data_IF_642215644115
#
_entry.id   IF_642215644115
#
_cell.length_a   1.000
_cell.length_b   1.000
_cell.length_c   1.000
_cell.angle_alpha   90.00
_cell.angle_beta   90.00
_cell.angle_gamma   90.00
#
_symmetry.space_group_name_H-M   'P 1'
#
loop_
_entity.id
_entity.type
_entity.pdbx_description
1 polymer ?
#
# COMPACT_ATOMS: atom_id res chain seq x y z
N UNK A 1 -26.75 34.49 -19.18
CA UNK A 1 -27.03 33.84 -18.39
C UNK A 1 -28.07 34.88 -17.32
N UNK A 2 -28.94 33.77 -16.51
CA UNK A 2 -30.18 34.18 -15.63
C UNK A 2 -29.57 34.18 -14.09
N UNK A 3 -29.75 34.79 -13.02
CA UNK A 3 -29.56 34.83 -12.10
C UNK A 3 -29.66 33.26 -11.24
N UNK A 4 -31.00 32.78 -11.89
CA UNK A 4 -31.04 31.24 -11.67
C UNK A 4 -29.92 30.35 -11.96
N UNK A 5 -29.18 30.60 -12.98
CA UNK A 5 -28.41 29.50 -13.57
C UNK A 5 -26.62 29.36 -12.62
N UNK A 6 -26.78 30.73 -12.66
CA UNK A 6 -25.60 31.40 -11.68
C UNK A 6 -25.60 30.72 -9.91
N UNK A 7 -26.40 31.03 -9.30
CA UNK A 7 -27.27 30.61 -8.13
C UNK A 7 -27.10 29.03 -8.17
N UNK A 8 -27.04 28.98 -9.15
CA UNK A 8 -27.12 26.73 -8.85
C UNK A 8 -25.69 26.67 -9.52
N UNK A 9 -24.88 27.18 -10.19
CA UNK A 9 -23.48 26.94 -9.90
C UNK A 9 -22.80 26.90 -8.66
N UNK A 10 -23.03 27.77 -8.03
CA UNK A 10 -22.33 28.83 -7.13
C UNK A 10 -22.93 27.84 -6.09
N UNK A 11 -24.31 26.95 -5.29
CA UNK A 11 -24.84 25.94 -4.80
C UNK A 11 -23.83 24.93 -5.21
N UNK A 12 -23.67 24.12 -6.55
CA UNK A 12 -22.88 23.63 -6.87
C UNK A 12 -21.43 23.36 -6.75
N UNK A 13 -21.33 24.43 -6.75
CA UNK A 13 -19.25 24.55 -5.75
C UNK A 13 -19.30 24.66 -4.69
N UNK A 14 -20.63 25.08 -4.14
CA UNK A 14 -20.13 25.33 -2.40
C UNK A 14 -20.85 23.82 -2.01
N UNK A 15 -21.10 22.89 -2.50
CA UNK A 15 -21.45 21.13 -2.20
C UNK A 15 -20.13 20.43 -2.84
N UNK A 16 -19.71 20.96 -3.41
CA UNK A 16 -18.77 20.36 -3.90
C UNK A 16 -17.39 20.92 -3.07
N UNK A 17 -17.49 22.00 -2.54
CA UNK A 17 -16.31 22.42 -2.02
C UNK A 17 -16.78 21.83 -0.22
N UNK A 18 -17.75 21.59 -0.21
CA UNK A 18 -18.28 20.90 1.41
C UNK A 18 -18.10 19.68 0.96
N UNK A 19 -18.19 18.93 0.30
CA UNK A 19 -18.08 17.30 0.14
C UNK A 19 -16.42 17.25 0.23
N UNK A 20 -15.48 17.98 -0.42
CA UNK A 20 -13.80 17.99 -0.36
C UNK A 20 -13.59 17.87 0.83
N UNK A 21 -13.86 19.08 2.00
CA UNK A 21 -13.69 19.37 2.81
C UNK A 21 -14.18 18.26 3.99
N UNK A 22 -15.37 17.33 3.75
CA UNK A 22 -15.96 17.05 4.25
C UNK A 22 -15.61 15.16 4.36
N UNK A 23 -14.64 14.89 2.85
CA UNK A 23 -14.29 14.02 2.77
C UNK A 23 -13.12 13.73 4.08
N UNK A 24 -12.50 14.25 4.46
CA UNK A 24 -11.15 13.96 5.45
C UNK A 24 -11.57 13.69 6.97
N UNK A 25 -12.86 13.44 7.24
CA UNK A 25 -12.77 12.79 8.83
C UNK A 25 -13.00 10.99 8.43
N UNK A 26 -13.99 11.04 7.58
CA UNK A 26 -14.82 9.48 7.64
C UNK A 26 -13.92 8.71 7.03
N UNK A 27 -12.77 9.37 5.66
CA UNK A 27 -11.97 7.94 5.14
C UNK A 27 -11.38 6.79 5.96
N UNK A 28 -10.76 8.06 7.27
CA UNK A 28 -10.37 7.67 8.19
C UNK A 28 -10.86 6.53 9.09
N UNK A 29 -12.45 7.12 9.38
CA UNK A 29 -13.09 6.05 9.97
C UNK A 29 -13.29 4.74 8.88
N UNK A 30 -13.16 5.14 8.36
CA UNK A 30 -13.67 3.65 7.34
C UNK A 30 -12.92 3.01 6.99
N UNK A 31 -11.01 3.61 6.99
CA UNK A 31 -10.22 2.26 7.22
C UNK A 31 -9.91 1.44 8.47
N UNK A 32 -10.74 2.47 10.32
CA UNK A 32 -10.90 1.84 11.50
C UNK A 32 -12.13 0.98 11.12
N UNK A 33 -12.75 0.70 9.87
CA UNK A 33 -13.98 -0.17 9.91
C UNK A 33 -15.17 0.39 10.53
N UNK A 34 -15.10 1.65 11.12
CA UNK A 34 -16.33 2.27 11.88
C UNK A 34 -17.12 2.52 11.88
N UNK A 35 -17.58 1.88 10.21
CA UNK A 35 -18.66 2.98 9.26
C UNK A 35 -19.37 1.90 8.78
N UNK A 36 -20.89 1.88 9.21
CA UNK A 36 -21.89 0.78 8.18
C UNK A 36 -21.42 0.74 6.87
N UNK A 37 -22.46 -0.04 6.20
CA UNK A 37 -22.48 -0.15 4.54
C UNK A 37 -23.22 1.17 4.16
N UNK A 38 -23.85 1.51 4.44
CA UNK A 38 -25.25 2.76 4.31
C UNK A 38 -24.36 3.72 4.48
N UNK A 39 -23.69 4.36 5.96
CA UNK A 39 -23.18 5.01 6.14
C UNK A 39 -21.57 6.00 5.68
N UNK A 40 -21.36 4.32 4.66
CA UNK A 40 -19.79 4.66 3.50
C UNK A 40 -20.48 5.01 2.31
N UNK A 41 -21.81 4.84 1.73
CA UNK A 41 -22.29 4.64 0.71
C UNK A 41 -22.16 6.56 0.74
N UNK A 42 -23.28 6.59 1.43
CA UNK A 42 -23.86 8.15 1.81
C UNK A 42 -22.54 8.72 2.01
N UNK A 43 -21.29 8.59 2.26
CA UNK A 43 -20.28 9.22 2.58
C UNK A 43 -19.23 9.42 1.35
N UNK A 44 -19.42 7.72 0.28
CA UNK A 44 -19.09 8.05 -1.26
C UNK A 44 -20.11 9.49 -1.75
N UNK A 45 -21.10 9.13 -2.09
CA UNK A 45 -21.95 9.94 -2.81
C UNK A 45 -21.34 11.64 -2.32
N UNK A 46 -21.37 11.59 -0.85
CA UNK A 46 -21.12 13.18 -0.56
C UNK A 46 -19.86 14.05 -0.97
N UNK A 47 -18.80 12.45 -1.59
CA UNK A 47 -17.74 12.74 -1.86
C UNK A 47 -17.35 12.95 -3.18
N UNK A 48 -18.73 13.01 -3.67
CA UNK A 48 -18.55 13.02 -5.47
C UNK A 48 -17.96 11.69 -5.80
N UNK A 49 -17.77 10.43 -4.87
CA UNK A 49 -17.86 8.98 -5.75
C UNK A 49 -19.04 8.30 -5.75
N UNK A 50 -18.94 7.29 -6.74
CA UNK A 50 -20.06 6.35 -7.31
C UNK A 50 -19.63 5.30 -6.39
N UNK A 51 -20.88 4.72 -5.30
CA UNK A 51 -20.83 3.60 -4.82
C UNK A 51 -20.80 2.32 -5.09
N UNK A 52 -21.25 1.96 -6.53
CA UNK A 52 -21.45 1.29 -7.22
C UNK A 52 -20.04 1.08 -8.38
N UNK A 53 -19.21 1.92 -8.34
CA UNK A 53 -18.46 1.92 -9.49
C UNK A 53 -17.16 0.93 -8.65
N UNK A 54 -15.64 1.33 -9.18
CA UNK A 54 -14.85 0.59 -8.78
C UNK A 54 -13.84 1.36 -8.27
N UNK A 55 -13.29 1.10 -6.41
CA UNK A 55 -12.64 1.51 -5.78
C UNK A 55 -11.40 1.26 -5.85
N UNK A 56 -10.09 2.11 -6.26
CA UNK A 56 -9.07 1.84 -5.42
C UNK A 56 -8.53 2.98 -4.56
N UNK A 57 -7.54 2.15 -3.39
CA UNK A 57 -6.95 3.03 -2.03
C UNK A 57 -5.82 3.19 -2.06
N UNK A 58 -5.83 4.39 -1.75
CA UNK A 58 -4.02 4.56 -1.40
C UNK A 58 -3.62 5.13 -0.47
N UNK A 59 -2.43 4.68 0.16
CA UNK A 59 -1.41 5.83 1.55
C UNK A 59 -0.69 6.21 1.40
N UNK A 60 -0.08 7.13 1.77
CA UNK A 60 0.88 8.15 1.02
C UNK A 60 1.57 8.79 2.46
N UNK A 61 2.71 9.26 2.50
CA UNK A 61 3.60 10.45 3.29
C UNK A 61 2.11 11.54 3.21
N UNK A 62 2.59 12.39 3.97
CA UNK A 62 1.47 13.92 4.22
C UNK A 62 2.33 14.39 2.65
N UNK A 63 1.79 14.36 2.13
CA UNK A 63 2.08 15.38 0.67
C UNK A 63 0.71 16.79 0.56
N UNK A 64 1.40 17.96 0.53
CA UNK A 64 0.90 19.21 0.31
C UNK A 64 0.20 19.25 -0.94
N UNK A 65 -0.91 19.80 -0.93
CA UNK A 65 -1.33 20.20 -2.11
C UNK A 65 -2.35 18.40 -3.27
N UNK A 66 -1.95 17.33 -2.41
CA UNK A 66 -2.04 15.90 -2.97
C UNK A 66 -3.58 15.85 -3.18
N UNK A 67 -4.40 16.50 -2.79
CA UNK A 67 -6.07 16.85 -3.22
C UNK A 67 -6.11 17.57 -4.74
N UNK A 68 -5.67 19.10 -4.69
CA UNK A 68 -5.42 19.83 -5.65
C UNK A 68 -4.68 19.31 -7.15
N UNK A 69 -3.96 18.62 -7.15
CA UNK A 69 -2.82 17.77 -7.96
C UNK A 69 -4.10 16.56 -8.18
N UNK A 70 -4.85 15.44 -7.45
CA UNK A 70 -5.72 14.59 -8.20
C UNK A 70 -7.26 15.44 -8.38
N UNK A 71 -7.29 16.24 -7.77
CA UNK A 71 -8.52 17.07 -8.87
C UNK A 71 -8.13 17.36 -10.30
N UNK A 72 -6.78 17.66 -10.83
CA UNK A 72 -6.60 17.35 -12.28
C UNK A 72 -7.38 16.25 -12.91
N UNK A 73 -6.79 14.78 -12.37
CA UNK A 73 -6.99 13.40 -12.75
C UNK A 73 -8.42 13.55 -13.48
N UNK A 74 -8.51 12.90 -14.75
CA UNK A 74 -10.57 12.90 -15.12
C UNK A 74 -11.33 11.70 -14.51
N UNK A 75 -10.85 11.40 -13.25
CA UNK A 75 -11.45 10.62 -12.40
C UNK A 75 -11.78 10.91 -11.12
N UNK A 76 -12.18 10.71 -10.41
CA UNK A 76 -12.99 10.85 -8.94
C UNK A 76 -11.98 10.62 -7.85
N UNK A 77 -11.91 11.59 -7.25
CA UNK A 77 -10.77 11.61 -5.84
C UNK A 77 -11.24 12.17 -4.49
N UNK A 78 -10.88 11.25 -3.35
CA UNK A 78 -11.31 11.66 -2.14
C UNK A 78 -9.97 11.46 -1.44
N UNK A 79 -9.63 12.57 -0.64
CA UNK A 79 -7.83 12.83 0.25
C UNK A 79 -8.65 13.02 1.52
N UNK A 80 -8.15 11.73 2.64
CA UNK A 80 -8.30 11.96 3.74
C UNK A 80 -7.11 11.72 4.50
N UNK A 81 -6.79 12.73 5.58
CA UNK A 81 -5.21 13.04 6.51
C UNK A 81 -5.86 11.92 7.91
N UNK A 82 -4.84 10.96 7.67
CA UNK A 82 -4.76 10.44 8.86
C UNK A 82 -3.07 10.49 10.05
N UNK A 83 -3.36 9.59 10.92
CA UNK A 83 -2.09 10.05 11.70
C UNK A 83 -0.72 9.12 10.63
N UNK A 84 -0.91 7.99 10.19
CA UNK A 84 -0.35 7.27 9.50
C UNK A 84 0.13 8.41 8.36
N UNK A 85 -0.53 9.28 7.68
CA UNK A 85 -0.39 10.30 6.11
C UNK A 85 -1.59 10.00 5.67
N UNK A 86 -1.58 10.38 4.54
CA UNK A 86 -2.63 10.48 3.56
C UNK A 86 -3.50 9.05 3.26
N UNK A 87 -4.64 8.90 3.30
CA UNK A 87 -5.55 7.62 2.62
C UNK A 87 -6.23 8.21 1.99
N UNK A 88 -6.46 7.98 0.37
CA UNK A 88 -6.71 8.62 -0.72
C UNK A 88 -7.64 7.11 -1.32
N UNK A 89 -8.72 8.01 -1.84
CA UNK A 89 -9.57 6.50 -2.87
C UNK A 89 -9.72 7.59 -4.07
N UNK A 90 -9.77 6.62 -5.32
CA UNK A 90 -9.83 7.11 -6.58
C UNK A 90 -10.56 5.73 -7.63
N UNK A 91 -11.34 6.85 -8.33
CA UNK A 91 -12.47 5.52 -9.35
C UNK A 91 -11.93 6.26 -10.60
N UNK A 92 -12.26 5.27 -11.87
CA UNK A 92 -11.85 5.44 -12.62
C UNK A 92 -10.47 6.10 -13.36
N UNK A 93 -9.32 6.06 -12.90
CA UNK A 93 -8.33 6.97 -12.64
C UNK A 93 -7.05 5.56 -12.85
N UNK A 94 -6.24 5.63 -14.25
CA UNK A 94 -5.36 4.65 -13.97
C UNK A 94 -4.43 4.98 -13.05
N UNK A 95 -3.73 4.03 -12.11
CA UNK A 95 -2.86 3.90 -11.25
C UNK A 95 -1.52 4.75 -11.52
N UNK A 96 -0.89 4.98 -12.97
CA UNK A 96 0.17 5.14 -13.31
C UNK A 96 0.04 7.16 -13.51
N UNK A 97 -1.07 7.56 -13.46
CA UNK A 97 -1.33 8.66 -13.49
C UNK A 97 -1.91 8.91 -11.57
N UNK A 98 -2.09 8.30 -10.97
CA UNK A 98 -2.15 8.63 -9.35
C UNK A 98 -0.61 8.50 -8.94
N UNK A 99 -0.53 7.86 -9.04
CA UNK A 99 1.10 7.90 -8.88
C UNK A 99 2.28 8.64 -9.20
N UNK A 100 2.09 9.42 -10.19
CA UNK A 100 2.90 10.75 -11.29
C UNK A 100 2.21 11.97 -10.45
N UNK A 101 0.73 12.02 -10.24
CA UNK A 101 0.29 13.14 -9.69
C UNK A 101 0.57 13.32 -7.96
N UNK A 102 0.68 12.59 -7.41
CA UNK A 102 1.47 12.17 -5.77
C UNK A 102 2.98 12.75 -6.10
N UNK A 103 3.80 11.99 -6.54
CA UNK A 103 5.28 12.43 -6.71
C UNK A 103 5.59 12.25 -5.87
N UNK A 104 5.08 11.37 -4.74
CA UNK A 104 5.62 10.97 -3.51
C UNK A 104 6.95 9.65 -3.40
N UNK A 105 7.68 9.72 -2.53
CA UNK A 105 8.58 9.35 -2.54
C UNK A 105 7.92 7.23 -2.24
N UNK A 106 7.29 7.38 -1.31
CA UNK A 106 6.82 6.39 -1.00
C UNK A 106 5.37 6.49 -0.93
N UNK A 107 4.44 5.60 -1.83
CA UNK A 107 3.29 5.04 -2.30
C UNK A 107 2.92 3.81 -1.99
N UNK A 108 1.87 3.38 -1.59
CA UNK A 108 1.10 2.25 -1.73
C UNK A 108 -0.34 2.04 -1.86
N UNK A 109 -0.57 0.85 -2.29
CA UNK A 109 -1.85 0.75 -3.34
C UNK A 109 -2.80 -0.28 -3.28
N UNK A 110 -3.83 -0.45 -2.83
CA UNK A 110 -4.60 -1.10 -2.40
C UNK A 110 -5.57 -1.61 -3.63
N UNK A 111 -5.56 -2.90 -3.73
CA UNK A 111 -6.63 -3.63 -4.91
C UNK A 111 -7.84 -2.74 -5.43
N UNK A 112 -7.89 -3.02 -6.90
CA UNK A 112 -9.27 -2.15 -7.02
C UNK A 112 -10.77 -3.57 -6.78
N UNK A 113 -11.68 -2.91 -6.06
CA UNK A 113 -12.74 -3.48 -5.61
C UNK A 113 -13.51 -3.24 -6.09
N UNK A 114 -15.00 -3.86 -6.10
CA UNK A 114 -15.89 -3.16 -6.15
C UNK A 114 -17.06 -4.02 -5.42
N UNK A 115 -18.09 -3.26 -5.48
CA UNK A 115 -19.19 -3.98 -4.10
C UNK A 115 -19.32 -2.68 -2.78
N UNK A 116 -20.26 -3.21 -1.97
CA UNK A 116 -20.74 -2.17 -1.09
C UNK A 116 -19.60 -2.10 -0.04
N UNK A 117 -18.49 -2.94 -0.12
CA UNK A 117 -17.11 -2.80 1.20
C UNK A 117 -16.17 -2.62 -0.04
N UNK A 118 -16.30 -2.40 -1.02
CA UNK A 118 -15.13 -2.20 -1.62
C UNK A 118 -14.19 -0.78 -1.40
N UNK A 119 -14.70 -0.19 -0.85
CA UNK A 119 -13.82 1.35 -0.40
C UNK A 119 -13.23 1.13 0.72
N UNK A 120 -13.43 0.32 1.80
CA UNK A 120 -13.05 0.04 3.14
C UNK A 120 -11.93 -1.03 2.74
N UNK A 121 -11.88 -2.01 2.02
CA UNK A 121 -10.88 -3.30 1.99
C UNK A 121 -9.84 -2.73 0.95
N UNK A 122 -10.07 -1.64 -0.19
CA UNK A 122 -9.14 -1.13 -0.70
C UNK A 122 -8.14 -0.40 0.11
N UNK A 123 -8.91 0.26 1.38
CA UNK A 123 -7.84 1.20 2.20
C UNK A 123 -7.32 0.54 3.09
N UNK A 124 -7.65 -0.70 3.12
CA UNK A 124 -7.77 -1.80 4.62
C UNK A 124 -5.74 -2.30 3.59
N UNK A 125 -6.02 -2.62 2.57
CA UNK A 125 -4.95 -3.01 1.42
C UNK A 125 -4.02 -2.09 1.38
N UNK A 126 -4.02 -0.85 0.72
CA UNK A 126 -3.28 0.70 0.67
C UNK A 126 -2.30 0.53 2.38
N UNK A 127 -3.19 0.85 3.05
CA UNK A 127 -2.53 0.56 4.27
C UNK A 127 -1.89 -0.42 4.87
N UNK A 128 -2.00 -1.79 4.58
CA UNK A 128 -0.84 -2.81 4.74
C UNK A 128 0.18 -3.08 4.13
N UNK A 129 -0.25 -2.50 2.99
CA UNK A 129 1.17 -2.16 1.94
C UNK A 129 1.89 -0.78 2.41
N UNK A 130 1.67 -0.11 2.95
CA UNK A 130 2.21 1.27 3.16
C UNK A 130 3.35 0.89 4.94
N UNK A 131 2.39 0.07 5.50
CA UNK A 131 2.84 -0.17 7.07
C UNK A 131 4.21 -1.25 6.52
N UNK A 132 3.96 -2.40 5.76
CA UNK A 132 5.37 -2.77 4.90
C UNK A 132 6.44 -2.42 4.19
N UNK A 133 6.07 -1.23 3.17
CA UNK A 133 6.79 -0.08 2.95
C UNK A 133 7.98 0.58 3.70
N UNK A 134 7.32 1.19 5.24
CA UNK A 134 8.01 1.60 6.19
C UNK A 134 8.79 2.84 5.74
N UNK A 135 8.39 3.56 4.78
CA UNK A 135 8.58 5.12 4.33
C UNK A 135 9.55 4.93 3.08
N UNK A 136 9.94 3.21 2.89
CA UNK A 136 10.66 3.12 1.86
C UNK A 136 10.50 3.71 0.51
N UNK A 137 10.96 4.09 -0.29
CA UNK A 137 10.78 5.06 -1.47
C UNK A 137 10.22 3.55 -2.64
N UNK A 138 9.55 3.97 -3.17
CA UNK A 138 8.83 3.04 -4.34
C UNK A 138 7.17 3.09 -4.32
N UNK A 139 6.43 2.19 -5.72
CA UNK A 139 5.11 2.08 -5.59
C UNK A 139 5.01 0.99 -5.16
N UNK A 140 4.38 0.95 -3.80
CA UNK A 140 4.38 -0.81 -3.34
C UNK A 140 2.47 -1.08 -3.22
N UNK A 141 2.08 -1.91 -4.17
CA UNK A 141 0.95 -2.37 -4.41
C UNK A 141 0.70 -3.54 -3.34
N UNK A 142 0.10 -4.05 -3.00
CA UNK A 142 -0.94 -5.13 -2.52
C UNK A 142 -1.34 -5.94 -2.48
N UNK A 143 -1.54 -5.99 -4.13
CA UNK A 143 -1.22 -7.18 -5.52
C UNK A 143 -0.20 -8.08 -5.15
N UNK A 144 1.40 -7.41 -4.62
CA UNK A 144 2.23 -8.05 -5.43
C UNK A 144 2.76 -8.81 -3.34
N UNK A 145 2.31 -7.99 -2.62
CA UNK A 145 2.56 -7.58 -1.42
C UNK A 145 1.65 -8.65 -0.23
N UNK A 146 0.30 -9.25 -0.85
CA UNK A 146 -0.48 -9.72 0.22
C UNK A 146 -0.20 -11.41 1.12
N UNK A 147 0.55 -12.32 0.28
CA UNK A 147 1.22 -12.62 1.37
C UNK A 147 1.82 -12.56 2.59
N UNK A 148 2.90 -11.29 2.42
CA UNK A 148 3.76 -11.02 3.00
C UNK A 148 2.83 -9.63 4.69
N UNK A 149 1.55 -9.00 3.71
CA UNK A 149 0.58 -8.41 4.99
C UNK A 149 -0.19 -9.02 5.60
N UNK A 150 -0.31 -9.82 5.18
CA UNK A 150 -1.71 -10.94 5.73
C UNK A 150 -1.06 -11.76 6.80
N UNK A 151 0.69 -12.34 6.60
CA UNK A 151 1.38 -12.81 7.56
C UNK A 151 1.77 -11.75 8.76
N UNK A 152 2.00 -10.37 8.02
CA UNK A 152 2.54 -9.21 8.80
C UNK A 152 1.71 -8.87 9.84
N UNK A 153 0.22 -8.49 9.44
CA UNK A 153 -0.40 -8.42 10.08
C UNK A 153 -1.65 -9.61 11.37
N UNK A 154 -0.79 -10.75 11.31
CA UNK A 154 -1.20 -11.57 12.48
C UNK A 154 -0.99 -11.09 13.69
N UNK A 155 -1.91 -11.19 14.92
CA UNK A 155 -1.81 -10.86 15.92
C UNK A 155 -0.47 -11.76 16.83
N UNK A 156 0.54 -11.89 15.98
CA UNK A 156 1.86 -11.81 17.03
C UNK A 156 2.01 -13.44 16.74
N UNK A 157 1.28 -14.42 16.19
CA UNK A 157 1.09 -15.52 16.22
C UNK A 157 2.59 -16.40 15.33
N UNK A 158 2.70 -15.86 14.38
CA UNK A 158 3.86 -15.78 13.65
C UNK A 158 5.00 -15.49 14.35
N UNK A 159 5.22 -14.43 15.38
CA UNK A 159 6.46 -13.94 15.60
C UNK A 159 7.42 -15.25 15.94
N UNK A 160 7.06 -15.98 16.85
CA UNK A 160 7.83 -17.26 16.68
C UNK A 160 8.83 -18.26 15.87
N UNK A 161 7.54 -17.78 14.70
CA UNK A 161 8.50 -18.25 13.38
C UNK A 161 9.29 -17.70 12.71
N UNK A 162 9.09 -16.11 12.99
CA UNK A 162 9.58 -15.44 12.02
C UNK A 162 10.73 -14.63 12.64
N UNK A 163 10.77 -14.71 13.66
CA UNK A 163 11.77 -14.16 14.98
C UNK A 163 13.39 -14.20 14.58
N UNK A 164 13.67 -15.82 14.02
CA UNK A 164 14.91 -15.80 13.96
C UNK A 164 15.50 -15.59 12.66
N UNK A 165 14.77 -15.71 11.77
CA UNK A 165 14.85 -14.81 10.31
C UNK A 165 15.50 -13.16 10.45
N UNK A 166 14.40 -12.46 11.22
CA UNK A 166 14.18 -10.91 10.99
C UNK A 166 15.07 -11.13 12.14
N UNK A 167 15.54 -11.32 13.07
CA UNK A 167 16.99 -11.10 13.90
C UNK A 167 18.17 -11.16 13.29
N UNK A 168 18.19 -12.62 12.08
CA UNK A 168 19.35 -12.75 10.99
C UNK A 168 19.57 -11.29 10.09
N UNK A 169 18.51 -11.18 9.58
CA UNK A 169 18.12 -9.92 8.71
C UNK A 169 18.50 -8.43 9.25
N UNK A 170 18.39 -8.17 10.49
CA UNK A 170 19.16 -6.79 11.40
C UNK A 170 20.49 -6.99 11.66
N UNK A 171 20.98 -8.19 11.83
CA UNK A 171 22.61 -8.71 12.21
C UNK A 171 23.41 -8.38 11.16
N UNK A 172 22.75 -9.09 9.69
CA UNK A 172 23.34 -9.84 8.84
C UNK A 172 22.46 -8.80 7.37
N UNK A 173 22.60 -7.61 7.25
CA UNK A 173 21.87 -7.18 5.98
C UNK A 173 21.82 -7.29 4.84
N UNK A 174 23.61 -8.01 4.22
CA UNK A 174 23.54 -8.19 2.97
C UNK A 174 23.34 -9.51 2.77
N UNK A 175 22.75 -10.31 3.55
CA UNK A 175 21.69 -11.54 3.50
C UNK A 175 20.07 -11.40 3.06
N UNK A 176 20.18 -10.70 4.23
CA UNK A 176 18.87 -9.88 3.77
C UNK A 176 18.31 -9.11 2.40
N UNK A 177 19.55 -8.39 1.85
CA UNK A 177 19.47 -8.47 0.16
C UNK A 177 19.54 -9.47 -0.49
N UNK A 178 20.04 -10.36 -0.33
CA UNK A 178 19.90 -11.37 -0.92
C UNK A 178 19.22 -12.63 -1.51
N UNK A 179 18.56 -12.65 -0.32
CA UNK A 179 16.87 -13.01 0.14
C UNK A 179 15.79 -12.29 -0.61
N UNK A 180 15.95 -11.33 -0.53
CA UNK A 180 15.15 -9.83 -1.70
C UNK A 180 15.29 -10.11 -2.91
N UNK A 181 16.62 -9.86 -3.19
CA UNK A 181 17.15 -10.04 -4.98
C UNK A 181 17.02 -11.19 -5.52
N UNK A 182 16.82 -12.94 -4.66
CA UNK A 182 16.36 -13.65 -5.15
C UNK A 182 15.08 -14.04 -5.17
N UNK A 183 14.00 -13.93 -3.90
CA UNK A 183 12.86 -13.25 -4.47
C UNK A 183 12.03 -12.61 -5.67
N UNK A 184 12.54 -11.66 -5.55
CA UNK A 184 12.19 -9.95 -6.31
C UNK A 184 12.82 -10.74 -8.07
N UNK A 185 13.57 -11.66 -8.13
CA UNK A 185 14.22 -11.94 -9.56
C UNK A 185 13.55 -13.38 -10.08
N UNK A 186 12.56 -14.16 -9.43
CA UNK A 186 11.59 -15.56 -9.80
C UNK A 186 12.74 -16.47 -9.08
N UNK A 187 13.01 -16.56 -7.91
CA UNK A 187 13.64 -17.94 -7.71
C UNK A 187 15.26 -18.22 -8.37
N UNK A 188 15.56 -17.35 -9.18
CA UNK A 188 16.91 -17.61 -10.24
C UNK A 188 18.12 -16.93 -9.26
N UNK A 189 19.09 -17.49 -8.91
CA UNK A 189 20.47 -16.91 -8.09
C UNK A 189 21.35 -16.84 -9.34
N UNK A 190 21.21 -17.04 -10.82
CA UNK A 190 21.98 -16.42 -11.59
C UNK A 190 21.68 -14.83 -11.88
N UNK A 191 20.49 -14.45 -12.06
CA UNK A 191 19.45 -13.06 -12.30
C UNK A 191 19.55 -12.27 -10.97
N UNK A 192 19.51 -13.09 -9.69
CA UNK A 192 19.58 -12.38 -8.80
C UNK A 192 21.44 -11.63 -8.52
N UNK A 193 21.77 -12.73 -8.85
CA UNK A 193 23.23 -12.30 -8.47
C UNK A 193 23.68 -10.35 -9.16
N UNK A 194 23.44 -11.14 -10.92
CA UNK A 194 23.44 -10.22 -11.28
C UNK A 194 22.89 -8.72 -11.16
N UNK A 195 21.81 -8.67 -10.57
CA UNK A 195 20.75 -7.44 -10.00
C UNK A 195 22.09 -6.94 -8.64
N UNK A 196 22.11 -7.54 -7.73
CA UNK A 196 23.30 -7.60 -7.01
C UNK A 196 24.93 -6.90 -7.31
N UNK A 197 25.32 -7.72 -9.02
CA UNK A 197 26.93 -7.31 -8.99
C UNK A 197 27.08 -8.10 -7.89
N UNK A 198 27.22 -9.90 -8.01
CA UNK A 198 27.44 -10.65 -7.43
C UNK A 198 27.68 -11.68 -8.28
N UNK A 199 29.11 -12.40 -8.14
CA UNK A 199 28.96 -13.37 -8.77
C UNK A 199 28.09 -14.98 -8.08
N UNK A 200 27.61 -15.59 -8.95
CA UNK A 200 26.60 -17.01 -8.68
C UNK A 200 26.75 -17.05 -7.54
N UNK A 201 28.02 -18.16 -7.35
CA UNK A 201 28.38 -18.42 -6.49
C UNK A 201 28.64 -18.21 -4.78
N UNK A 202 28.36 -16.57 -4.67
CA UNK A 202 28.88 -15.94 -3.66
C UNK A 202 27.29 -15.92 -3.35
N UNK A 203 26.51 -15.59 -4.09
CA UNK A 203 24.71 -15.32 -3.92
C UNK A 203 24.30 -16.64 -2.76
N UNK A 204 24.76 -17.67 -4.39
CA UNK A 204 24.58 -19.03 -3.24
C UNK A 204 24.70 -19.29 -2.21
N UNK A 205 26.19 -19.46 -1.83
CA UNK A 205 26.98 -19.35 -0.55
C UNK A 205 26.09 -18.50 1.06
N UNK A 206 25.74 -17.20 0.15
CA UNK A 206 24.76 -16.20 1.08
C UNK A 206 23.31 -16.83 1.22
N UNK A 207 22.41 -17.11 0.54
CA UNK A 207 21.31 -18.07 0.64
C UNK A 207 21.35 -19.13 1.67
N UNK A 208 22.42 -20.32 1.27
CA UNK A 208 22.72 -21.54 1.95
C UNK A 208 23.09 -20.86 3.26
N UNK A 209 23.68 -19.98 4.03
CA UNK A 209 23.88 -19.10 5.14
C UNK A 209 23.05 -18.29 5.56
N UNK A 210 21.89 -18.00 4.86
CA UNK A 210 20.34 -17.59 5.54
C UNK A 210 19.65 -18.69 5.62
N UNK A 211 19.91 -20.18 5.29
CA UNK A 211 19.24 -21.11 5.84
C UNK A 211 19.90 -21.76 6.81
N UNK A 212 21.00 -22.03 7.15
CA UNK A 212 21.76 -22.62 8.12
C UNK A 212 21.19 -21.56 9.52
N UNK A 213 21.03 -20.30 9.62
CA UNK A 213 21.26 -19.20 10.17
C UNK A 213 19.66 -19.40 10.70
N UNK A 214 18.99 -19.74 10.27
CA UNK A 214 17.19 -19.06 10.33
C UNK A 214 16.29 -20.87 10.08
N UNK A 215 16.74 -21.75 9.75
CA UNK A 215 16.13 -22.73 9.50
C UNK A 215 15.20 -22.99 8.10
N UNK A 216 15.11 -21.65 7.69
CA UNK A 216 13.99 -21.35 6.49
C UNK A 216 14.85 -21.80 5.27
N UNK A 217 14.20 -23.22 4.79
CA UNK A 217 14.45 -23.27 3.45
C UNK A 217 13.42 -22.40 2.39
N UNK A 218 14.76 -21.70 1.62
CA UNK A 218 14.02 -20.55 0.26
C UNK A 218 13.47 -21.22 -0.93
N UNK A 219 13.81 -22.55 -0.86
CA UNK A 219 13.58 -24.05 -2.31
C UNK A 219 11.80 -24.39 -1.98
N UNK A 220 11.35 -23.61 -0.41
CA UNK A 220 10.14 -24.38 0.27
C UNK A 220 8.98 -22.97 0.13
N UNK A 221 8.10 -23.50 -0.57
CA UNK A 221 7.03 -21.81 -0.61
C UNK A 221 6.92 -21.38 0.97
N UNK A 222 6.60 -22.09 2.10
CA UNK A 222 6.56 -21.61 3.17
C UNK A 222 7.87 -20.96 3.62
N UNK A 223 9.58 -21.61 3.74
CA UNK A 223 10.72 -21.27 4.41
C UNK A 223 10.60 -19.77 3.36
N UNK A 224 10.86 -19.62 1.94
CA UNK A 224 10.32 -18.52 1.11
C UNK A 224 9.66 -17.20 1.76
N UNK A 225 8.50 -17.47 1.89
CA UNK A 225 7.53 -16.63 2.30
C UNK A 225 7.57 -16.21 3.28
N UNK A 226 8.06 -16.79 4.34
CA UNK A 226 8.66 -16.50 5.80
C UNK A 226 9.55 -15.29 5.74
N UNK A 227 11.02 -16.05 5.14
CA UNK A 227 12.37 -15.40 5.21
C UNK A 227 11.69 -13.93 4.46
N UNK A 228 11.16 -13.78 2.84
CA UNK A 228 10.91 -12.66 2.64
C UNK A 228 9.63 -11.86 3.48
N UNK A 229 8.93 -12.49 4.08
CA UNK A 229 8.18 -11.57 5.09
C UNK A 229 9.23 -10.81 6.27
N UNK A 230 9.91 -11.47 6.89
CA UNK A 230 11.00 -11.27 8.21
C UNK A 230 12.10 -10.33 7.58
N UNK A 231 12.59 -10.33 6.44
CA UNK A 231 13.68 -9.29 5.51
C UNK A 231 12.85 -7.84 5.53
N UNK A 232 11.43 -8.00 5.25
CA UNK A 232 10.73 -6.81 5.30
C UNK A 232 10.14 -6.37 6.72
N UNK A 233 9.81 -6.93 7.24
CA UNK A 233 9.55 -6.84 8.79
C UNK A 233 10.70 -5.98 9.49
N UNK A 234 12.49 -6.82 8.84
CA UNK A 234 13.39 -6.33 9.65
C UNK A 234 13.81 -4.61 8.90
N UNK A 235 12.93 -4.45 8.08
CA UNK A 235 13.72 -3.14 7.04
C UNK A 235 12.46 -1.76 7.98
N UNK A 236 11.52 -2.13 8.56
CA UNK A 236 10.13 -1.31 9.03
C UNK A 236 10.82 -0.50 9.89
N UNK A 237 12.35 -0.50 10.95
CA UNK A 237 12.61 -0.25 11.76
C UNK A 237 13.57 0.97 11.93
N UNK A 238 14.27 0.93 10.71
CA UNK A 238 15.33 1.53 10.13
C UNK A 238 15.05 3.39 9.77
#
# INVERSE_FOLDING_TARGET
MGEGELLAELLAAVRELAGRSAARPWLVRLACGAVSAEALRAAAEAAGLDPDEGFQGWAAPYAAEAQERLDRLPGRCAVGEGPEGLLILTQGVPESEVAAALGADCLAAGLLRIGPDAARETLRDARAAAALAGGRAGLWRYQDLWPLTTTAAGDGRLDPLLAPAVATARTFPHLADAVRAFADHGFAVDTAARALRLHPDLLGRRLDRWQQLTGADLRTLPGLTASRTAVELAARGR
#
